data_IF_015470764140
#
_entry.id   IF_015470764140
#
_cell.length_a   1.000
_cell.length_b   1.000
_cell.length_c   1.000
_cell.angle_alpha   90.00
_cell.angle_beta   90.00
_cell.angle_gamma   90.00
#
_symmetry.space_group_name_H-M   'P 1'
#
loop_
_entity.id
_entity.type
_entity.pdbx_description
1 polymer ?
#
# COMPACT_ATOMS: atom_id res chain seq x y z
N UNK A 1 0.55 -5.73 13.93
CA UNK A 1 1.60 -4.73 13.80
C UNK A 1 2.24 -4.10 15.47
N UNK A 2 3.56 -3.95 15.28
CA UNK A 2 4.59 -4.25 16.68
C UNK A 2 5.07 -2.60 16.34
N UNK A 3 4.05 -1.32 15.90
CA UNK A 3 4.33 -0.27 15.55
C UNK A 3 5.76 0.23 15.36
N UNK A 4 6.70 -0.73 14.73
CA UNK A 4 7.90 -0.66 13.93
C UNK A 4 7.99 -0.23 12.37
N UNK A 5 6.96 -0.77 12.03
CA UNK A 5 6.28 -0.74 10.63
C UNK A 5 5.23 -0.01 9.93
N UNK A 6 5.30 0.76 9.20
CA UNK A 6 3.94 1.48 8.90
C UNK A 6 3.14 0.85 7.34
N UNK A 7 2.27 1.05 7.03
CA UNK A 7 1.14 0.44 5.79
C UNK A 7 1.69 1.34 4.88
N UNK A 8 2.65 1.71 4.48
CA UNK A 8 3.64 2.29 3.14
C UNK A 8 4.30 1.26 2.92
N UNK A 9 3.93 0.30 1.75
CA UNK A 9 4.49 -0.75 1.14
C UNK A 9 5.14 -0.42 -0.40
N UNK A 10 5.92 -0.84 -0.67
CA UNK A 10 6.71 -1.15 -2.10
C UNK A 10 6.68 -2.39 -2.90
N UNK A 11 6.82 -2.79 -3.67
CA UNK A 11 6.35 -4.14 -4.68
C UNK A 11 7.80 -4.57 -4.36
N UNK A 12 7.41 -5.75 -4.39
CA UNK A 12 8.43 -6.96 -4.33
C UNK A 12 8.49 -8.02 -5.36
N UNK A 13 9.58 -8.44 -6.26
CA UNK A 13 9.34 -9.20 -7.24
C UNK A 13 8.85 -10.63 -6.77
N UNK A 14 8.47 -12.01 -7.49
CA UNK A 14 8.05 -12.78 -6.85
C UNK A 14 9.30 -13.70 -6.36
N UNK A 15 10.47 -13.49 -6.61
CA UNK A 15 11.55 -13.99 -5.68
C UNK A 15 11.64 -13.50 -4.77
N UNK A 16 11.78 -12.29 -4.56
CA UNK A 16 11.90 -11.25 -3.16
C UNK A 16 10.87 -11.62 -2.49
N UNK A 17 9.51 -11.05 -3.08
CA UNK A 17 8.31 -11.62 -2.04
C UNK A 17 8.61 -13.04 -1.80
N UNK A 18 8.73 -14.46 -2.04
CA UNK A 18 8.77 -15.42 -1.61
C UNK A 18 10.05 -15.75 -0.77
N UNK A 19 11.27 -15.35 -0.77
CA UNK A 19 12.51 -15.11 0.02
C UNK A 19 12.00 -14.41 1.61
N UNK A 20 11.06 -13.20 1.46
CA UNK A 20 10.54 -12.44 2.43
C UNK A 20 9.41 -13.25 2.94
N UNK A 21 9.13 -14.36 3.14
CA UNK A 21 7.73 -15.33 3.49
C UNK A 21 6.81 -14.68 3.28
N UNK A 22 6.07 -14.03 1.33
CA UNK A 22 4.92 -13.79 1.50
C UNK A 22 4.93 -12.24 2.66
N UNK A 23 5.69 -11.44 2.47
CA UNK A 23 5.43 -10.28 3.52
C UNK A 23 6.18 -9.10 2.96
N UNK A 24 5.35 -7.98 2.08
CA UNK A 24 5.37 -7.19 1.67
C UNK A 24 6.83 -6.32 2.24
N UNK A 25 7.63 -5.09 1.08
CA UNK A 25 8.73 -4.24 1.82
C UNK A 25 7.64 -2.82 2.45
N UNK A 26 7.42 -3.10 3.55
CA UNK A 26 7.14 -2.07 3.97
C UNK A 26 8.18 -0.90 4.45
N UNK A 27 7.73 0.31 4.54
CA UNK A 27 8.54 1.22 5.13
C UNK A 27 8.77 1.03 6.95
N UNK A 28 9.19 1.59 7.76
CA UNK A 28 9.77 1.39 8.58
C UNK A 28 9.93 3.11 9.49
N UNK A 29 9.20 2.77 10.63
CA UNK A 29 8.95 4.35 11.46
C UNK A 29 10.80 4.98 11.44
N UNK A 30 11.49 4.10 11.20
CA UNK A 30 13.23 4.39 11.34
C UNK A 30 13.21 5.01 10.00
N UNK A 31 12.59 4.22 8.65
CA UNK A 31 13.08 4.62 7.80
C UNK A 31 12.43 6.10 7.02
N UNK A 32 11.05 5.61 7.63
CA UNK A 32 10.42 7.30 7.24
C UNK A 32 11.00 8.38 7.98
N UNK A 33 11.61 8.21 9.01
CA UNK A 33 12.05 9.56 9.72
C UNK A 33 13.27 10.34 9.19
N UNK A 34 13.82 9.67 8.48
CA UNK A 34 15.41 9.67 7.16
C UNK A 34 14.87 10.45 6.07
N UNK A 35 13.55 10.44 5.88
CA UNK A 35 13.09 11.02 4.15
C UNK A 35 12.62 12.31 4.65
N UNK A 36 13.03 13.41 4.08
CA UNK A 36 12.30 15.09 4.07
C UNK A 36 11.84 15.24 3.03
N UNK A 37 11.76 14.65 1.89
CA UNK A 37 10.72 14.65 1.06
C UNK A 37 9.44 13.93 0.03
N UNK A 38 8.59 14.17 -0.18
CA UNK A 38 7.61 12.93 -0.87
C UNK A 38 8.20 12.17 -1.31
N UNK A 39 7.92 11.06 -1.51
CA UNK A 39 8.16 9.63 -2.61
C UNK A 39 6.89 8.74 -2.91
N UNK A 40 7.30 7.82 -4.54
CA UNK A 40 6.40 7.28 -4.17
C UNK A 40 6.33 5.75 -3.85
N UNK A 41 5.42 5.48 -3.66
CA UNK A 41 5.02 3.82 -3.00
C UNK A 41 4.17 3.30 -4.09
N UNK A 42 4.02 2.18 -3.80
CA UNK A 42 3.26 1.21 -4.35
C UNK A 42 1.86 1.04 -3.64
N UNK A 43 1.58 0.65 -2.46
CA UNK A 43 0.93 0.64 -1.69
C UNK A 43 0.76 1.45 -0.14
N UNK A 44 -0.73 2.09 -0.08
CA UNK A 44 -1.16 2.69 1.65
C UNK A 44 -1.98 2.21 2.28
N UNK A 45 -2.19 2.05 3.50
CA UNK A 45 -3.37 2.37 3.92
C UNK A 45 -4.05 3.40 3.57
N UNK A 46 -5.72 3.39 4.06
CA UNK A 46 -6.16 4.54 3.94
C UNK A 46 -6.67 4.82 5.18
N UNK A 47 -6.20 5.01 6.31
CA UNK A 47 -6.41 5.56 7.41
C UNK A 47 -6.52 7.04 7.41
N UNK A 48 -5.67 7.79 6.55
CA UNK A 48 -5.23 9.39 6.26
C UNK A 48 -4.73 9.16 4.97
N UNK A 49 -5.63 9.39 3.45
CA UNK A 49 -4.91 9.96 2.18
C UNK A 49 -5.78 10.45 1.41
N UNK A 50 -5.56 11.54 0.75
CA UNK A 50 -6.09 12.21 -0.55
C UNK A 50 -5.73 11.97 -1.63
N UNK A 51 -6.90 11.78 -2.33
CA UNK A 51 -7.09 11.07 -3.60
C UNK A 51 -7.74 12.45 -5.06
N UNK A 52 -6.84 12.19 -5.97
CA UNK A 52 -6.63 13.54 -6.96
C UNK A 52 -8.27 13.57 -7.48
N UNK A 53 -9.01 14.92 -7.69
CA UNK A 53 -10.19 14.37 -8.84
C UNK A 53 -9.71 13.91 -9.71
N UNK A 54 -10.75 13.19 -10.69
CA UNK A 54 -10.25 12.02 -11.93
C UNK A 54 -9.76 10.64 -11.43
N UNK A 55 -9.70 10.40 -10.09
CA UNK A 55 -9.01 8.94 -9.93
C UNK A 55 -10.32 8.33 -10.18
N UNK A 56 -11.52 9.00 -9.51
CA UNK A 56 -12.73 7.58 -9.38
C UNK A 56 -13.12 7.21 -10.29
N UNK A 57 -13.45 8.46 -11.16
CA UNK A 57 -14.07 8.59 -12.37
C UNK A 57 -13.23 7.44 -12.95
N UNK A 58 -12.33 7.48 -13.70
CA UNK A 58 -11.18 6.33 -14.63
C UNK A 58 -11.32 5.65 -14.14
N UNK A 59 -11.54 5.16 -12.73
CA UNK A 59 -11.16 3.56 -12.45
C UNK A 59 -12.70 2.76 -12.67
N UNK A 60 -12.69 1.33 -12.71
CA UNK A 60 -13.69 0.88 -12.64
C UNK A 60 -14.59 0.23 -11.12
N UNK A 61 -15.86 0.58 -11.31
CA UNK A 61 -16.64 0.26 -10.00
C UNK A 61 -16.59 -1.30 -9.92
N UNK A 62 -16.90 -2.17 -8.54
CA UNK A 62 -16.27 -0.69 -7.37
C UNK A 62 -14.75 -1.01 -7.29
N UNK A 63 -15.00 0.19 -6.57
CA UNK A 63 -12.95 0.97 -6.71
C UNK A 63 -12.25 0.13 -5.04
N UNK A 64 -13.15 -0.55 -4.30
CA UNK A 64 -12.07 -0.84 -3.24
C UNK A 64 -12.78 -2.34 -2.38
N UNK A 65 -12.96 -3.56 -3.73
CA UNK A 65 -13.90 -4.74 -4.01
C UNK A 65 -11.72 -5.51 -3.54
N UNK A 66 -11.51 -6.57 -2.81
CA UNK A 66 -10.76 -7.00 -2.60
C UNK A 66 -10.58 -7.90 -3.70
N UNK A 67 -9.22 -8.36 -4.21
CA UNK A 67 -9.31 -8.87 -5.66
C UNK A 67 -8.22 -9.96 -5.40
N UNK A 68 -7.50 -11.46 -6.24
CA UNK A 68 -6.16 -11.72 -5.93
C UNK A 68 -5.08 -10.99 -6.72
N UNK A 69 -4.28 -11.06 -6.65
CA UNK A 69 -2.58 -10.72 -7.06
C UNK A 69 -1.89 -11.40 -7.02
N UNK A 70 -1.47 -11.91 -8.57
CA UNK A 70 -1.30 -12.68 -9.68
C UNK A 70 0.11 -12.15 -10.22
N UNK A 71 1.69 -12.60 -9.76
CA UNK A 71 2.70 -12.93 -10.74
C UNK A 71 2.88 -12.64 -12.10
N UNK A 72 3.10 -12.56 -13.24
CA UNK A 72 3.38 -12.86 -14.67
C UNK A 72 3.45 -14.36 -14.65
N UNK A 73 4.44 -14.96 -13.70
CA UNK A 73 4.22 -16.43 -13.67
C UNK A 73 3.18 -16.48 -13.92
N UNK A 74 1.80 -16.65 -13.69
CA UNK A 74 0.52 -17.31 -13.03
C UNK A 74 0.22 -17.81 -11.99
N UNK A 75 1.16 -17.58 -10.80
CA UNK A 75 0.82 -18.06 -9.99
C UNK A 75 0.61 -16.87 -8.63
N UNK A 76 -0.42 -17.22 -7.79
CA UNK A 76 -1.29 -16.83 -6.68
C UNK A 76 -0.22 -15.66 -5.94
N UNK A 77 -0.34 -14.57 -5.68
CA UNK A 77 1.15 -14.03 -4.45
C UNK A 77 0.02 -14.02 -3.23
N UNK A 78 -1.01 -13.35 -3.43
CA UNK A 78 -1.87 -13.09 -2.23
C UNK A 78 -3.49 -12.46 -2.57
N UNK A 79 -4.49 -12.34 -1.71
CA UNK A 79 -5.58 -11.60 -1.57
C UNK A 79 -5.15 -10.65 -1.24
N UNK A 80 -5.84 -9.26 -1.83
CA UNK A 80 -5.30 -7.89 -1.61
C UNK A 80 -6.73 -7.35 -1.01
N UNK A 81 -6.61 -6.70 0.08
CA UNK A 81 -7.54 -6.09 0.52
C UNK A 81 -8.16 -4.99 0.20
N UNK A 82 -8.96 -4.02 0.37
CA UNK A 82 -9.55 -3.27 -0.60
C UNK A 82 -8.79 -2.13 -0.55
N UNK A 83 -7.92 -1.38 0.25
CA UNK A 83 -7.01 -0.04 0.02
C UNK A 83 -5.74 -0.95 -0.62
N UNK A 84 -5.18 -1.74 -0.47
CA UNK A 84 -4.10 -2.91 -1.41
C UNK A 84 -4.69 -2.38 -2.80
N UNK A 85 -5.95 -3.29 -2.89
CA UNK A 85 -6.50 -3.04 -4.79
C UNK A 85 -6.89 -1.96 -4.97
N UNK A 86 -7.44 -0.85 -4.42
CA UNK A 86 -7.50 0.23 -4.90
C UNK A 86 -6.14 0.75 -5.48
N UNK A 87 -4.75 0.51 -4.90
CA UNK A 87 -3.74 0.93 -5.14
C UNK A 87 -3.40 0.89 -6.38
N UNK A 88 -3.44 -1.05 -6.53
CA UNK A 88 -3.05 -1.89 -7.62
C UNK A 88 -4.06 -1.21 -8.98
N UNK A 89 -5.07 -1.24 -8.69
CA UNK A 89 -5.91 -0.61 -10.02
C UNK A 89 -5.71 1.11 -10.11
N UNK A 90 -5.40 1.71 -9.54
CA UNK A 90 -4.44 3.20 -10.02
C UNK A 90 -3.21 3.14 -10.41
N UNK A 91 -2.59 2.80 -9.94
CA UNK A 91 -1.11 1.90 -10.83
C UNK A 91 -1.43 1.82 -12.40
N UNK A 92 -2.58 0.61 -12.30
CA UNK A 92 -2.62 0.01 -13.71
C UNK A 92 -2.90 1.53 -14.39
N UNK A 93 -3.59 1.95 -13.78
CA UNK A 93 -4.23 3.26 -14.89
C UNK A 93 -3.42 4.65 -14.85
N UNK A 94 -2.24 4.07 -14.72
CA UNK A 94 -0.68 5.22 -14.80
C UNK A 94 -1.06 6.41 -13.70
N UNK A 95 -1.62 6.05 -12.61
CA UNK A 95 -0.89 7.19 -11.54
C UNK A 95 -0.30 6.38 -10.36
N UNK A 96 -0.08 7.48 -10.09
CA UNK A 96 1.44 7.42 -8.66
C UNK A 96 0.69 7.66 -7.63
N UNK A 97 1.59 6.76 -6.83
CA UNK A 97 1.14 6.97 -4.74
C UNK A 97 2.03 7.59 -4.45
N UNK A 98 1.69 8.60 -3.67
CA UNK A 98 2.78 9.23 -2.65
C UNK A 98 2.73 9.39 -1.94
N UNK A 99 3.79 9.21 -0.93
CA UNK A 99 3.78 9.91 0.83
C UNK A 99 4.29 10.68 1.00
N UNK A 100 4.10 11.30 1.95
CA UNK A 100 4.93 12.46 2.46
C UNK A 100 5.28 12.51 3.87
N UNK A 101 6.10 11.75 4.35
CA UNK A 101 7.32 11.41 5.61
C UNK A 101 7.18 12.58 6.39
N UNK A 102 6.63 13.42 6.09
CA UNK A 102 6.70 15.05 7.10
C UNK A 102 5.24 14.86 8.24
N UNK A 103 3.86 14.39 7.26
CA UNK A 103 3.00 14.18 7.75
C UNK A 103 2.93 13.02 9.21
N UNK A 104 2.65 12.86 10.28
CA UNK A 104 2.23 11.77 10.89
C UNK A 104 0.74 12.02 11.59
N UNK A 105 0.49 10.75 11.28
CA UNK A 105 -0.50 10.40 11.61
C UNK A 105 -1.14 9.15 12.32
N UNK A 106 -1.77 9.67 14.26
CA UNK A 106 -1.51 8.36 14.86
C UNK A 106 -2.72 7.43 14.76
N UNK A 107 -2.56 6.23 15.22
CA UNK A 107 -3.91 5.54 14.92
C UNK A 107 -4.43 4.84 16.52
N UNK A 108 -5.25 4.95 16.56
CA UNK A 108 -6.15 4.79 17.84
C UNK A 108 -6.36 3.27 17.58
N UNK A 109 -5.96 2.50 18.77
CA UNK A 109 -6.69 1.22 18.60
C UNK A 109 -7.47 0.87 20.14
N UNK A 110 -8.56 0.14 20.22
CA UNK A 110 -9.19 -0.03 21.49
C UNK A 110 -9.19 -1.55 21.87
N UNK A 111 -8.55 -2.16 22.83
CA UNK A 111 -8.36 -3.07 23.57
C UNK A 111 -9.40 -3.72 24.57
N UNK A 112 -10.19 -4.99 24.14
CA UNK A 112 -10.92 -5.54 25.30
C UNK A 112 -10.40 -6.63 25.96
N UNK A 113 -9.94 -5.85 26.66
CA UNK A 113 -9.12 -7.10 28.17
C UNK A 113 -10.07 -8.25 28.72
#
# INVERSE_FOLDING_TARGET
EDGTTTSIAHWLEEEDFKANKGVMNHETVESMSKRRKPFTCDYTGFGWVSIKKGVFENLEYPWFAPQMQVFESGEVQDMCGEDVSFCLDAKKMGYEIWCDPRIRVGHEKTRVI
#
